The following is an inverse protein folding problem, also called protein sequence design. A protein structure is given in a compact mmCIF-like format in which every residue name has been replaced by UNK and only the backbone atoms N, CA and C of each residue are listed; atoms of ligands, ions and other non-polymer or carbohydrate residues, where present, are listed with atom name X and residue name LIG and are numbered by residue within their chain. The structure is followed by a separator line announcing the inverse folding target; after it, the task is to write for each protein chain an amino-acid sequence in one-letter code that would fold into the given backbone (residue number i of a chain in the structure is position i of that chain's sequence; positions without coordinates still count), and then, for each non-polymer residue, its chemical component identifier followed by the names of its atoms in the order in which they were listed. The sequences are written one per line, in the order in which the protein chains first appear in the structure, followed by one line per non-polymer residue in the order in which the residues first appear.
data_IF_207046102291
#
_entry.id   IF_207046102291
#
_cell.length_a   1.000
_cell.length_b   1.000
_cell.length_c   1.000
_cell.angle_alpha   90.00
_cell.angle_beta   90.00
_cell.angle_gamma   90.00
#
_symmetry.space_group_name_H-M   'P 1'
#
loop_
_entity.id
_entity.type
_entity.pdbx_description
1 polymer ?
#
# COMPACT_ATOMS: atom_id res chain seq x y z
N UNK A 1 11.77 -18.26 -1.32
CA UNK A 1 10.33 -18.81 -0.94
C UNK A 1 9.58 -17.13 -0.93
N UNK A 2 8.35 -17.45 -2.48
CA UNK A 2 7.46 -16.65 -2.61
C UNK A 2 6.34 -16.98 -1.37
N UNK A 3 5.69 -16.30 -0.32
CA UNK A 3 4.64 -16.54 0.54
C UNK A 3 3.19 -16.82 -0.70
N UNK A 4 2.36 -17.44 -0.09
CA UNK A 4 1.08 -17.89 -0.84
C UNK A 4 0.68 -16.67 -0.29
N UNK A 5 -0.65 -16.30 -1.04
CA UNK A 5 -1.52 -14.85 -0.67
C UNK A 5 -2.09 -14.92 0.49
N UNK A 6 -2.48 -16.28 1.17
CA UNK A 6 -3.28 -16.57 2.32
C UNK A 6 -2.07 -16.13 3.37
N UNK A 7 -0.93 -17.07 2.96
CA UNK A 7 0.17 -16.61 4.11
C UNK A 7 0.60 -15.16 4.21
N UNK A 8 0.96 -14.41 3.42
CA UNK A 8 0.90 -12.69 3.34
C UNK A 8 -0.11 -12.36 3.98
N UNK A 9 -1.43 -12.26 4.11
CA UNK A 9 -2.31 -11.87 4.80
C UNK A 9 -2.63 -12.60 6.18
N UNK A 10 -2.07 -13.66 6.53
CA UNK A 10 -2.29 -13.91 7.98
C UNK A 10 -0.95 -13.74 8.77
N UNK A 11 0.28 -13.57 7.85
CA UNK A 11 1.44 -12.90 8.17
C UNK A 11 1.10 -11.40 8.55
N UNK A 12 0.50 -10.66 7.94
CA UNK A 12 -0.02 -8.97 8.03
C UNK A 12 -0.80 -9.08 9.53
N UNK A 13 -2.11 -9.64 9.68
CA UNK A 13 -2.69 -9.67 10.64
C UNK A 13 -1.82 -10.42 12.24
N UNK A 14 -1.10 -11.32 12.14
CA UNK A 14 -0.18 -11.35 13.13
C UNK A 14 0.26 -10.19 13.92
N UNK A 15 1.75 -10.16 12.77
CA UNK A 15 2.12 -8.59 12.87
C UNK A 15 1.25 -7.48 13.39
N UNK A 16 0.03 -7.08 13.04
CA UNK A 16 -0.99 -6.15 13.37
C UNK A 16 -1.13 -6.55 14.85
N UNK A 17 -1.75 -7.78 15.36
CA UNK A 17 -1.66 -8.04 16.03
C UNK A 17 -0.41 -7.99 17.63
N UNK A 18 0.25 -8.32 17.30
CA UNK A 18 1.43 -8.47 18.18
C UNK A 18 1.58 -6.87 17.32
N UNK A 19 1.67 -5.76 17.16
CA UNK A 19 2.06 -4.34 17.25
C UNK A 19 1.20 -3.90 18.10
N UNK A 20 -0.27 -4.23 18.32
CA UNK A 20 -1.43 -3.63 19.00
C UNK A 20 -1.10 -4.58 20.90
N UNK A 21 -0.18 -5.02 20.75
CA UNK A 21 0.36 -5.65 22.47
C UNK A 21 1.42 -5.16 22.78
N UNK A 22 1.98 -4.36 21.51
CA UNK A 22 3.80 -3.38 21.95
C UNK A 22 2.99 -2.62 22.70
N UNK A 23 3.87 -1.63 23.98
CA UNK A 23 3.89 -0.75 24.17
C UNK A 23 4.41 0.35 23.37
N UNK A 24 3.34 1.75 23.17
CA UNK A 24 3.67 2.66 22.87
C UNK A 24 4.77 3.24 22.46
N UNK A 25 5.65 3.73 21.65
CA UNK A 25 7.12 4.58 22.17
C UNK A 25 7.10 5.73 22.97
N UNK A 26 5.86 6.26 23.01
CA UNK A 26 5.79 7.10 24.45
C UNK A 26 4.98 6.96 25.45
N UNK A 27 5.20 7.38 26.31
CA UNK A 27 4.34 7.49 27.88
C UNK A 27 4.80 6.21 28.32
N UNK A 28 4.45 5.96 29.48
CA UNK A 28 4.57 5.51 30.95
C UNK A 28 4.61 4.39 30.59
N UNK A 29 3.59 3.48 30.13
CA UNK A 29 4.65 1.79 29.76
C UNK A 29 5.43 1.52 28.82
N UNK A 30 6.26 1.18 29.27
CA UNK A 30 7.45 0.52 28.89
C UNK A 30 7.55 -0.77 28.40
N UNK A 31 6.70 -1.57 28.64
CA UNK A 31 6.47 -3.31 28.64
C UNK A 31 5.43 -3.79 28.81
N UNK A 32 5.28 -4.31 28.47
CA UNK A 32 3.93 -5.67 28.49
C UNK A 32 4.38 -6.88 28.69
N UNK A 33 3.66 -7.94 29.37
CA UNK A 33 4.40 -9.41 29.49
C UNK A 33 3.13 -9.88 28.60
N UNK A 34 3.18 -10.82 28.16
CA UNK A 34 2.00 -11.68 27.63
C UNK A 34 2.40 -13.01 27.23
N UNK A 35 1.26 -13.73 27.53
CA UNK A 35 1.58 -15.15 28.31
C UNK A 35 0.18 -15.58 27.62
N UNK A 36 -0.25 -17.31 27.55
CA UNK A 36 -1.47 -17.79 27.35
C UNK A 36 -1.08 -19.56 26.64
N UNK A 37 -2.62 -19.98 26.40
CA UNK A 37 -2.77 -20.90 25.78
C UNK A 37 -2.09 -20.84 23.85
N UNK A 38 -2.13 -19.90 23.46
CA UNK A 38 -1.21 -19.51 21.86
C UNK A 38 0.35 -19.56 22.04
N UNK A 39 0.99 -19.36 23.19
CA UNK A 39 2.26 -19.43 23.32
C UNK A 39 2.70 -20.49 24.02
N UNK A 40 2.05 -21.23 24.23
CA UNK A 40 2.34 -22.55 25.06
C UNK A 40 2.69 -22.17 26.58
N UNK A 41 2.22 -21.39 26.83
CA UNK A 41 2.91 -21.20 28.26
C UNK A 41 3.69 -20.66 28.67
N UNK A 42 4.50 -20.39 27.28
CA UNK A 42 5.71 -19.39 27.39
C UNK A 42 5.18 -17.67 27.60
N UNK A 43 5.74 -17.30 28.30
CA UNK A 43 6.15 -15.74 28.67
C UNK A 43 7.01 -14.78 27.87
N UNK A 44 6.24 -13.59 27.28
CA UNK A 44 7.15 -12.50 26.37
C UNK A 44 7.25 -11.56 26.78
N UNK A 45 8.27 -10.78 26.78
CA UNK A 45 8.43 -9.37 27.16
C UNK A 45 8.21 -8.90 25.87
N UNK A 46 7.35 -7.98 25.79
CA UNK A 46 7.40 -7.08 24.84
C UNK A 46 7.66 -5.66 25.20
N UNK A 47 8.72 -5.15 24.59
CA UNK A 47 9.44 -3.40 25.11
C UNK A 47 8.98 -2.93 23.30
N UNK A 48 9.65 -1.18 23.84
CA UNK A 48 9.60 -0.57 22.55
C UNK A 48 10.64 -1.08 21.35
N UNK A 49 11.56 -1.30 21.95
CA UNK A 49 12.59 -2.01 20.49
C UNK A 49 11.48 -3.12 19.84
N UNK A 50 10.78 -4.28 20.93
CA UNK A 50 10.00 -5.11 19.65
C UNK A 50 8.80 -4.29 18.82
N UNK A 51 8.37 -3.13 19.77
CA UNK A 51 7.59 -2.40 18.60
C UNK A 51 8.29 -2.05 17.45
N UNK A 52 9.00 -1.41 17.35
CA UNK A 52 10.27 -0.79 16.76
C UNK A 52 10.24 -1.64 15.58
N UNK A 53 10.96 -3.23 15.80
CA UNK A 53 10.81 -4.17 14.63
C UNK A 53 9.86 -4.84 14.45
N UNK A 54 8.54 -5.07 14.76
CA UNK A 54 7.18 -5.70 14.58
C UNK A 54 6.90 -4.11 12.94
N UNK A 55 6.65 -2.82 14.00
CA UNK A 55 6.60 -1.48 12.72
C UNK A 55 7.37 -1.91 11.53
N UNK A 56 8.95 -2.27 11.57
CA UNK A 56 9.56 -2.43 10.66
C UNK A 56 9.38 -3.25 9.49
N UNK A 57 9.13 -4.71 10.15
CA UNK A 57 8.28 -5.90 9.89
C UNK A 57 6.92 -5.78 8.44
N UNK A 58 6.62 -5.00 9.71
CA UNK A 58 4.66 -4.37 8.63
C UNK A 58 4.74 -3.75 7.71
N UNK A 59 6.00 -2.83 7.79
CA UNK A 59 6.65 -1.86 6.57
C UNK A 59 7.31 -2.81 5.41
N UNK A 60 7.87 -3.98 5.53
CA UNK A 60 8.41 -4.66 4.54
C UNK A 60 7.96 -5.55 3.99
N UNK A 61 6.61 -5.64 4.93
CA UNK A 61 5.68 -6.97 4.69
C UNK A 61 4.85 -6.03 3.61
N UNK A 62 4.31 -5.48 4.00
CA UNK A 62 3.55 -4.36 2.60
C UNK A 62 4.62 -4.12 1.33
N UNK A 63 4.67 -5.49 0.82
CA UNK A 63 5.74 -5.77 -0.19
C UNK A 63 4.83 -4.69 -1.43
N UNK A 64 5.87 -3.75 -1.90
CA UNK A 64 6.32 -3.05 -3.25
C UNK A 64 5.47 -4.14 -4.01
N UNK A 65 4.60 -4.04 -4.29
CA UNK A 65 3.55 -4.71 -5.67
C UNK A 65 3.75 -3.71 -7.15
N UNK A 66 4.29 -4.96 -8.16
CA UNK A 66 3.98 -4.48 -9.70
C UNK A 66 2.80 -4.07 -10.00
N UNK A 67 1.60 -2.89 -10.09
CA UNK A 67 0.55 -3.00 -10.50
C UNK A 67 0.26 -2.32 -11.80
N UNK A 68 -0.93 -2.86 -12.35
CA UNK A 68 -1.70 -2.39 -13.43
C UNK A 68 -2.85 -1.78 -13.39
N UNK A 69 -3.58 -0.63 -13.48
CA UNK A 69 -4.73 -0.41 -13.41
C UNK A 69 -5.27 -0.01 -14.73
N UNK A 70 -6.20 -0.24 -14.81
CA UNK A 70 -6.81 0.27 -16.13
C UNK A 70 -7.81 0.70 -15.82
N UNK A 71 -8.62 2.41 -16.42
CA UNK A 71 -9.30 3.08 -16.16
C UNK A 71 -9.42 4.46 -16.41
N UNK A 72 -9.90 5.73 -16.21
CA UNK A 72 -9.43 6.56 -16.40
C UNK A 72 -9.00 7.61 -15.02
N UNK A 73 -8.43 8.71 -15.78
CA UNK A 73 -7.92 9.60 -14.81
C UNK A 73 -8.88 10.68 -14.18
N UNK A 74 -9.79 10.49 -13.23
CA UNK A 74 -11.03 11.32 -12.58
C UNK A 74 -10.56 12.65 -12.11
N UNK A 75 -9.54 12.70 -11.42
CA UNK A 75 -8.69 13.90 -10.77
C UNK A 75 -7.19 14.40 -11.16
N UNK A 76 -6.71 15.39 -11.40
CA UNK A 76 -5.17 15.73 -10.66
C UNK A 76 -4.94 16.74 -9.88
N UNK A 77 -4.52 16.73 -9.07
CA UNK A 77 -3.91 17.51 -8.07
C UNK A 77 -2.03 18.08 -8.24
N UNK A 78 -2.07 18.80 -8.50
CA UNK A 78 -0.97 19.44 -9.33
C UNK A 78 0.32 20.03 -8.29
N UNK A 79 -0.33 20.01 -7.40
CA UNK A 79 0.47 20.60 -5.87
C UNK A 79 1.47 19.55 -5.43
N UNK A 80 0.52 18.67 -5.56
CA UNK A 80 0.82 17.45 -4.90
C UNK A 80 1.56 16.32 -5.50
N UNK A 81 1.59 16.39 -7.13
CA UNK A 81 1.67 15.66 -8.00
C UNK A 81 0.98 14.43 -7.91
N UNK A 82 -0.30 14.35 -7.96
CA UNK A 82 -1.02 13.38 -7.32
C UNK A 82 -2.31 13.48 -8.35
N UNK A 83 -2.80 12.02 -8.55
CA UNK A 83 -4.30 11.65 -9.30
C UNK A 83 -4.90 10.90 -8.75
N UNK A 84 -6.51 10.82 -9.02
CA UNK A 84 -7.00 9.62 -8.61
C UNK A 84 -7.46 8.83 -9.84
N UNK A 85 -7.28 7.36 -9.77
CA UNK A 85 -8.11 6.96 -10.90
C UNK A 85 -9.05 6.88 -10.73
N UNK A 86 -10.15 6.50 -11.42
CA UNK A 86 -11.75 6.18 -11.51
C UNK A 86 -11.87 4.93 -12.46
N UNK A 87 -13.28 4.48 -12.73
CA UNK A 87 -13.97 3.43 -13.24
C UNK A 87 -12.69 2.10 -13.40
N UNK A 88 -12.31 1.70 -12.08
CA UNK A 88 -11.32 0.88 -12.10
C UNK A 88 -11.30 -0.81 -12.18
N UNK A 89 -10.76 -1.36 -12.82
CA UNK A 89 -10.88 -3.19 -13.30
C UNK A 89 -11.60 -3.82 -12.05
N UNK A 90 -11.25 -3.23 -10.77
CA UNK A 90 -11.61 -3.29 -9.49
C UNK A 90 -12.75 -2.99 -8.83
N UNK A 91 -13.17 -1.92 -9.47
CA UNK A 91 -14.15 -0.82 -8.82
C UNK A 91 -13.97 -0.02 -7.80
N UNK A 92 -12.93 0.09 -7.75
CA UNK A 92 -11.83 1.10 -6.33
C UNK A 92 -10.88 2.23 -6.70
N UNK A 93 -11.58 3.17 -6.81
CA UNK A 93 -10.59 4.61 -7.02
C UNK A 93 -9.26 4.28 -5.99
N UNK A 94 -8.09 4.57 -7.00
CA UNK A 94 -6.89 4.14 -6.83
C UNK A 94 -6.14 5.97 -7.31
N UNK A 95 -5.40 6.33 -5.70
CA UNK A 95 -4.75 7.11 -5.64
C UNK A 95 -3.41 7.42 -6.09
N UNK A 96 -2.89 8.06 -6.65
CA UNK A 96 -1.17 7.67 -6.95
C UNK A 96 -0.73 8.83 -7.05
N UNK A 97 0.95 8.92 -6.89
CA UNK A 97 1.58 10.01 -7.47
C UNK A 97 2.86 9.62 -8.51
N UNK A 98 2.88 10.62 -9.37
CA UNK A 98 4.12 10.39 -10.33
C UNK A 98 4.68 11.84 -10.46
N UNK A 99 6.04 11.17 -10.86
CA UNK A 99 7.34 11.98 -11.22
C UNK A 99 6.35 13.24 -12.32
N UNK A 100 7.36 14.39 -11.92
CA UNK A 100 6.90 15.95 -12.89
C UNK A 100 7.34 15.73 -14.05
N UNK A 101 8.27 15.05 -14.86
CA UNK A 101 8.26 14.14 -15.96
C UNK A 101 7.12 13.63 -16.96
N UNK A 102 5.94 12.99 -16.08
CA UNK A 102 4.68 12.32 -16.52
C UNK A 102 3.93 13.48 -16.68
N UNK A 103 3.89 14.62 -16.54
CA UNK A 103 2.54 15.22 -15.64
C UNK A 103 2.13 16.12 -17.45
N UNK A 104 3.01 16.08 -18.60
CA UNK A 104 2.31 16.64 -19.64
C UNK A 104 1.11 15.71 -20.10
N UNK A 105 1.67 13.98 -19.84
CA UNK A 105 1.04 13.20 -20.46
C UNK A 105 -0.43 12.61 -19.59
N UNK A 106 -0.07 12.94 -18.62
CA UNK A 106 -1.35 12.50 -17.74
C UNK A 106 -2.30 13.81 -17.82
N UNK A 107 -2.23 14.73 -17.79
CA UNK A 107 -2.70 16.45 -18.28
C UNK A 107 -3.74 16.07 -19.62
N UNK A 108 -2.90 15.51 -20.61
CA UNK A 108 -3.43 15.01 -21.98
C UNK A 108 -4.68 14.34 -21.76
N UNK A 109 -4.32 13.31 -21.36
CA UNK A 109 -5.62 12.23 -21.16
C UNK A 109 -6.66 12.64 -19.86
N UNK A 110 -6.47 13.29 -18.74
CA UNK A 110 -7.24 13.77 -17.85
C UNK A 110 -7.98 14.38 -18.68
N UNK A 111 -8.11 15.81 -19.59
CA UNK A 111 -8.35 16.63 -20.78
C UNK A 111 -9.40 16.07 -21.45
N UNK A 112 -8.63 15.19 -22.52
CA UNK A 112 -9.55 14.51 -23.14
C UNK A 112 -10.41 13.00 -22.14
N UNK A 113 -10.33 12.92 -21.55
CA UNK A 113 -11.26 12.03 -20.74
C UNK A 113 -10.86 10.12 -21.16
N UNK A 114 -9.53 10.36 -21.82
CA UNK A 114 -9.43 8.87 -22.78
C UNK A 114 -9.24 7.36 -21.75
N UNK A 115 -9.70 6.52 -21.54
CA UNK A 115 -9.17 5.19 -21.41
C UNK A 115 -7.19 5.36 -21.03
N UNK A 116 -7.48 4.95 -19.89
CA UNK A 116 -5.87 4.75 -19.43
C UNK A 116 -5.48 3.65 -18.86
N UNK A 117 -3.91 2.65 -19.30
CA UNK A 117 -3.38 1.84 -18.17
C UNK A 117 -2.58 2.47 -17.57
N UNK A 118 -2.76 2.36 -16.43
CA UNK A 118 -1.61 3.33 -15.32
C UNK A 118 -0.57 1.75 -14.61
N UNK A 119 1.04 2.05 -15.11
CA UNK A 119 1.47 0.83 -14.40
C UNK A 119 2.66 1.40 -12.82
N UNK A 120 2.75 1.07 -12.26
CA UNK A 120 3.31 1.67 -11.06
C UNK A 120 3.53 0.80 -9.60
N UNK A 121 4.81 1.16 -9.04
CA UNK A 121 4.96 0.35 -7.77
C UNK A 121 3.61 0.65 -6.48
N UNK A 122 2.68 -0.20 -6.33
CA UNK A 122 1.84 -0.43 -4.70
C UNK A 122 2.72 0.08 -3.52
N UNK A 123 3.08 0.82 -2.60
CA UNK A 123 3.73 0.58 -1.52
C UNK A 123 2.69 0.90 -0.41
N UNK A 124 2.30 0.27 0.52
CA UNK A 124 1.29 0.68 1.53
C UNK A 124 -0.03 1.89 1.21
N UNK A 125 -0.50 0.64 0.30
CA UNK A 125 -1.70 1.52 -0.49
C UNK A 125 -1.56 3.16 -1.43
N UNK A 126 -0.03 3.10 -1.79
CA UNK A 126 0.16 4.45 -2.28
C UNK A 126 0.64 3.78 -3.95
N UNK A 127 0.14 4.61 -5.09
CA UNK A 127 0.47 4.37 -6.03
C UNK A 127 1.58 4.96 -6.80
N UNK A 128 2.21 4.29 -6.74
CA UNK A 128 3.79 5.67 -7.68
C UNK A 128 3.88 4.55 -8.69
N UNK A 129 3.40 5.64 -10.03
CA UNK A 129 2.84 5.84 -11.13
C UNK A 129 4.73 5.79 -12.26
N UNK A 130 4.62 4.61 -12.63
CA UNK A 130 5.92 4.66 -13.20
C UNK A 130 5.70 4.45 -15.06
N UNK A 131 4.11 4.24 -15.47
CA UNK A 131 3.89 4.83 -16.74
C UNK A 131 2.61 5.21 -16.74
N UNK A 132 2.11 5.75 -18.03
CA UNK A 132 1.07 5.90 -18.21
C UNK A 132 0.89 6.16 -19.80
N UNK A 133 -0.46 5.05 -20.15
CA UNK A 133 -0.52 5.11 -21.78
C UNK A 133 -1.67 4.89 -21.88
N UNK A 134 -1.74 5.75 -23.22
CA UNK A 134 -3.18 5.70 -23.88
C UNK A 134 -3.83 4.15 -23.88
N UNK A 135 -5.45 3.67 -23.33
CA UNK A 135 -5.40 2.26 -24.24
C UNK A 135 -6.65 2.43 -25.40
N UNK A 136 -6.42 1.98 -26.15
CA UNK A 136 -6.50 1.63 -27.63
C UNK A 136 -8.19 0.74 -27.35
N UNK A 137 -9.79 1.48 -27.47
CA UNK A 137 -10.51 0.56 -27.28
C UNK A 137 -10.49 -0.06 -28.53
N UNK A 138 -10.57 -1.44 -28.19
CA UNK A 138 -10.21 -2.54 -29.35
C UNK A 138 -11.24 -2.88 -30.39
N UNK A 139 -12.38 -1.76 -29.94
CA UNK A 139 -14.10 -1.99 -31.14
C UNK A 139 -14.02 -0.66 -31.82
N UNK A 140 -13.08 -0.10 -32.17
CA UNK A 140 -12.68 1.33 -33.44
C UNK A 140 -11.88 0.38 -34.38
#
# INVERSE_FOLDING_TARGET
MSLGEGDAEELDAILRATLALTPPGSGVVREIEVSGAWLQGRRFRLDRNARLKVSKQLRAHRAEKIVVYKGRIGEVDDDNLSITIRDTSDGVDRKGFLREEFWDEVRAHYYYSNRVAISGIERNGRLNVTAVVAQDDPDE
#
